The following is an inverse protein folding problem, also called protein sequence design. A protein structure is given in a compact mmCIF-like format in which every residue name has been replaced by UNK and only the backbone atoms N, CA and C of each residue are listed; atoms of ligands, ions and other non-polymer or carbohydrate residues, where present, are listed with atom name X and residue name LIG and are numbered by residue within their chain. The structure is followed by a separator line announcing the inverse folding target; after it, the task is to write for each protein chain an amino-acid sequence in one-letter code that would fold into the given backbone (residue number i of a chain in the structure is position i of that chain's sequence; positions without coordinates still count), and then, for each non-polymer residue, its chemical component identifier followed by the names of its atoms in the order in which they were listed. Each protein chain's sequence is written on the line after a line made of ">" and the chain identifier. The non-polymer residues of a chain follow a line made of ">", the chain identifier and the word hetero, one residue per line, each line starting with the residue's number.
data_IF_966110094803
#
_entry.id   IF_966110094803
#
_cell.length_a   1.000
_cell.length_b   1.000
_cell.length_c   1.000
_cell.angle_alpha   90.00
_cell.angle_beta   90.00
_cell.angle_gamma   90.00
#
_symmetry.space_group_name_H-M   'P 1'
#
loop_
_entity.id
_entity.type
_entity.pdbx_description
1 polymer ?
#
# COMPACT_ATOMS: atom_id res chain seq x y z
N UNK A 1 -18.80 2.31 8.23
CA UNK A 1 -19.28 1.25 7.64
C UNK A 1 -18.12 0.40 7.55
N UNK A 2 -16.90 0.64 7.21
CA UNK A 2 -15.60 0.19 6.84
C UNK A 2 -14.63 -0.91 7.81
N UNK A 3 -15.32 -0.49 9.53
CA UNK A 3 -14.81 -1.13 10.54
C UNK A 3 -15.69 -2.75 10.39
N UNK A 4 -16.72 -2.42 9.79
CA UNK A 4 -17.38 -4.08 9.65
C UNK A 4 -17.02 -4.79 8.80
N UNK A 5 -16.30 -4.76 7.47
CA UNK A 5 -15.76 -5.16 6.85
C UNK A 5 -14.71 -6.12 7.35
N UNK A 6 -13.91 -5.05 7.93
CA UNK A 6 -12.40 -5.29 8.56
C UNK A 6 -12.73 -6.37 9.80
N UNK A 7 -13.51 -6.48 10.89
CA UNK A 7 -14.15 -7.34 11.99
C UNK A 7 -14.76 -8.75 11.15
N UNK A 8 -15.27 -8.64 10.22
CA UNK A 8 -15.43 -9.97 9.79
C UNK A 8 -14.21 -10.77 8.82
N UNK A 9 -13.56 -9.82 8.36
CA UNK A 9 -12.20 -9.77 8.21
C UNK A 9 -11.27 -11.01 9.12
N UNK A 10 -11.31 -10.10 9.97
CA UNK A 10 -10.13 -10.71 11.30
C UNK A 10 -10.86 -11.92 12.00
N UNK A 11 -11.96 -12.37 12.07
CA UNK A 11 -12.45 -13.63 12.51
C UNK A 11 -12.48 -14.66 11.91
N UNK A 12 -12.43 -14.30 10.43
CA UNK A 12 -12.17 -15.71 9.40
C UNK A 12 -11.10 -15.61 9.46
N UNK A 13 -9.94 -14.85 9.43
CA UNK A 13 -8.28 -15.18 9.57
C UNK A 13 -8.46 -15.92 11.07
N UNK A 14 -8.27 -15.42 12.35
CA UNK A 14 -8.66 -16.06 13.61
C UNK A 14 -8.95 -17.68 13.15
N UNK A 15 -10.16 -17.40 12.48
CA UNK A 15 -10.57 -19.24 12.31
C UNK A 15 -9.68 -20.29 11.47
N UNK A 16 -9.27 -19.60 10.69
CA UNK A 16 -8.24 -20.12 9.92
C UNK A 16 -6.66 -20.33 10.80
N UNK A 17 -6.50 -19.55 11.60
CA UNK A 17 -4.97 -19.37 12.29
C UNK A 17 -5.45 -20.78 13.41
N UNK A 18 -7.09 -20.84 13.85
CA UNK A 18 -6.78 -21.76 14.77
C UNK A 18 -6.75 -23.59 14.30
N UNK A 19 -7.38 -23.51 12.94
CA UNK A 19 -7.39 -24.64 12.20
C UNK A 19 -5.72 -25.36 11.99
N UNK A 20 -5.14 -24.16 11.51
CA UNK A 20 -3.56 -24.35 11.12
C UNK A 20 -2.72 -24.62 12.60
N UNK A 21 -3.40 -24.27 13.94
CA UNK A 21 -2.34 -23.98 14.88
C UNK A 21 -2.96 -25.73 15.69
N UNK A 22 -4.18 -26.22 15.14
CA UNK A 22 -4.42 -27.38 15.22
C UNK A 22 -3.66 -28.96 14.65
N UNK A 23 -3.24 -28.13 13.51
CA UNK A 23 -2.81 -29.26 12.22
C UNK A 23 -1.02 -29.19 12.49
N UNK A 24 -0.62 -28.25 12.88
CA UNK A 24 0.71 -27.84 12.96
C UNK A 24 1.30 -28.68 14.83
N UNK A 25 -0.02 -28.44 15.31
CA UNK A 25 0.26 -28.77 17.02
C UNK A 25 1.09 -27.88 18.01
N UNK A 26 1.05 -26.23 17.27
CA UNK A 26 1.82 -25.29 17.84
C UNK A 26 0.86 -24.51 18.26
N UNK A 27 1.33 -23.99 19.40
CA UNK A 27 0.54 -23.06 20.76
C UNK A 27 0.94 -21.32 20.08
N UNK A 28 1.81 -21.21 19.10
CA UNK A 28 2.72 -19.63 19.31
C UNK A 28 2.46 -19.43 17.66
N UNK A 29 1.16 -20.13 17.28
CA UNK A 29 -0.12 -19.39 15.84
C UNK A 29 -0.36 -17.72 15.86
N UNK A 30 0.37 -17.04 15.05
CA UNK A 30 -0.15 -15.30 15.41
C UNK A 30 -0.82 -15.32 13.74
N UNK A 31 -1.70 -14.37 14.11
CA UNK A 31 -2.30 -13.67 12.95
C UNK A 31 -2.35 -12.39 12.75
N UNK A 32 -1.86 -12.03 11.47
CA UNK A 32 -1.53 -11.01 11.01
C UNK A 32 -3.03 -9.93 11.48
N UNK A 33 -3.05 -8.66 11.72
CA UNK A 33 -4.44 -8.25 11.78
C UNK A 33 -4.89 -7.40 10.05
N UNK A 34 -6.10 -8.24 9.61
CA UNK A 34 -6.27 -7.59 8.45
C UNK A 34 -6.33 -6.19 8.29
N UNK A 35 -5.98 -5.71 8.07
CA UNK A 35 -5.89 -3.53 7.68
C UNK A 35 -6.01 -3.20 5.79
N UNK A 36 -6.21 -1.96 5.77
CA UNK A 36 -5.60 -1.33 4.66
C UNK A 36 -4.38 -1.30 4.91
N UNK A 37 -3.66 -1.57 3.24
CA UNK A 37 -2.45 -1.30 2.88
C UNK A 37 -2.06 -0.01 2.85
N UNK A 38 -2.02 0.90 3.14
CA UNK A 38 -1.53 2.61 2.91
C UNK A 38 -0.61 2.48 1.97
N UNK A 39 0.67 2.15 1.73
CA UNK A 39 1.48 1.94 0.25
C UNK A 39 0.29 1.78 -0.95
N UNK A 40 -0.86 0.71 -0.48
CA UNK A 40 -1.64 0.57 -1.67
C UNK A 40 -2.44 1.33 -2.29
N UNK A 41 -3.14 1.97 -0.72
CA UNK A 41 -4.10 2.88 -0.96
C UNK A 41 -3.59 4.05 -1.46
N UNK A 42 -2.60 4.77 -1.07
CA UNK A 42 -1.45 5.93 -1.66
C UNK A 42 -1.14 5.25 -3.25
N UNK A 43 -0.45 4.34 -3.87
CA UNK A 43 -0.53 4.22 -5.11
C UNK A 43 -2.01 4.17 -5.89
N UNK A 44 -3.04 3.97 -5.46
CA UNK A 44 -4.37 4.26 -5.78
C UNK A 44 -4.60 5.67 -6.02
N UNK A 45 -4.60 6.22 -4.89
CA UNK A 45 -4.61 7.93 -4.97
C UNK A 45 -4.04 8.71 -5.78
N UNK A 46 -2.46 8.19 -5.72
CA UNK A 46 -1.65 9.00 -6.97
C UNK A 46 -1.58 9.03 -8.49
N UNK A 47 -1.87 7.27 -8.78
CA UNK A 47 -1.64 6.82 -9.95
C UNK A 47 -3.10 6.85 -10.68
N UNK A 48 -4.06 6.66 -9.59
CA UNK A 48 -5.51 6.79 -10.74
C UNK A 48 -6.52 7.75 -10.18
N UNK A 49 -6.41 8.29 -9.12
CA UNK A 49 -7.50 9.04 -8.64
C UNK A 49 -7.10 10.75 -9.31
N UNK A 50 -5.75 11.09 -8.91
CA UNK A 50 -5.62 12.49 -8.80
C UNK A 50 -5.49 12.48 -10.27
N UNK A 51 -4.67 11.32 -11.40
CA UNK A 51 -4.82 11.85 -12.70
C UNK A 51 -6.42 12.09 -13.46
N UNK A 52 -6.97 11.45 -12.81
CA UNK A 52 -8.62 11.50 -13.00
C UNK A 52 -9.32 13.22 -13.05
N UNK A 53 -8.49 13.39 -11.48
CA UNK A 53 -9.52 14.22 -10.80
C UNK A 53 -8.74 15.67 -11.60
N UNK A 54 -7.96 15.87 -12.11
CA UNK A 54 -6.90 16.82 -12.52
C UNK A 54 -7.24 16.94 -14.21
N UNK A 55 -6.86 15.66 -15.11
CA UNK A 55 -7.62 15.72 -16.62
C UNK A 55 -9.11 16.13 -16.40
N UNK A 56 -10.06 16.24 -15.42
CA UNK A 56 -10.97 16.46 -15.75
C UNK A 56 -11.60 17.90 -15.27
N UNK A 57 -10.77 18.14 -14.11
CA UNK A 57 -10.77 19.93 -13.32
C UNK A 57 -10.64 20.99 -15.03
N UNK A 58 -9.86 20.65 -15.82
CA UNK A 58 -9.70 21.41 -16.73
C UNK A 58 -11.19 21.61 -17.67
N UNK A 59 -12.04 20.96 -17.97
CA UNK A 59 -13.12 20.97 -18.52
C UNK A 59 -14.31 21.17 -18.29
N UNK A 60 -14.52 20.73 -16.56
CA UNK A 60 -15.57 20.42 -16.20
C UNK A 60 -15.56 20.98 -14.62
N UNK A 61 -16.76 20.95 -14.29
CA UNK A 61 -17.30 21.91 -12.69
C UNK A 61 -16.61 20.85 -11.93
N UNK A 62 -15.85 21.44 -10.43
CA UNK A 62 -15.39 20.89 -9.65
C UNK A 62 -16.05 19.28 -9.24
N UNK A 63 -17.56 19.53 -8.42
CA UNK A 63 -18.46 18.80 -8.50
C UNK A 63 -18.54 17.36 -9.55
N UNK A 64 -18.44 17.44 -10.99
CA UNK A 64 -19.06 16.42 -11.29
C UNK A 64 -17.73 15.79 -11.61
N UNK A 65 -16.21 16.52 -11.74
CA UNK A 65 -14.87 15.52 -12.02
C UNK A 65 -15.12 15.11 -10.14
N UNK A 66 -15.12 15.78 -9.05
CA UNK A 66 -15.37 14.63 -7.76
C UNK A 66 -16.10 13.15 -8.29
N UNK A 67 -17.20 13.35 -8.45
CA UNK A 67 -17.88 12.08 -8.43
C UNK A 67 -17.48 11.15 -9.71
N UNK A 68 -16.89 12.03 -10.72
CA UNK A 68 -15.99 10.86 -12.16
C UNK A 68 -15.13 10.26 -11.32
N UNK A 69 -14.26 11.37 -10.57
CA UNK A 69 -12.74 10.13 -9.72
C UNK A 69 -13.35 8.95 -8.74
N UNK A 70 -14.82 9.49 -8.09
CA UNK A 70 -15.21 8.25 -7.36
C UNK A 70 -15.41 7.00 -7.72
N UNK A 71 -16.52 7.37 -9.14
CA UNK A 71 -16.80 6.55 -9.92
C UNK A 71 -15.64 5.08 -10.39
N UNK A 72 -14.69 6.10 -10.86
CA UNK A 72 -13.66 5.34 -11.55
C UNK A 72 -12.76 4.92 -10.36
N UNK A 73 -12.78 5.40 -9.25
CA UNK A 73 -11.95 4.62 -8.20
C UNK A 73 -12.57 3.32 -7.86
N UNK A 74 -13.97 3.37 -7.67
CA UNK A 74 -14.86 1.79 -7.11
C UNK A 74 -14.74 0.77 -8.53
N UNK A 75 -14.79 1.40 -9.75
CA UNK A 75 -14.46 0.05 -10.90
C UNK A 75 -13.37 -0.03 -10.80
N UNK A 76 -12.16 0.60 -10.70
CA UNK A 76 -10.65 0.05 -10.55
C UNK A 76 -10.68 -0.67 -9.85
N UNK A 77 -11.26 -0.53 -8.36
CA UNK A 77 -10.61 -1.49 -6.98
C UNK A 77 -11.82 -2.75 -7.56
N UNK A 78 -12.81 -2.69 -8.20
CA UNK A 78 -13.66 -3.96 -8.50
C UNK A 78 -12.94 -4.39 -9.57
N UNK A 79 -12.45 -4.06 -10.37
CA UNK A 79 -11.61 -4.95 -11.55
C UNK A 79 -9.96 -5.73 -10.89
N UNK A 80 -9.60 -4.72 -9.59
CA UNK A 80 -8.33 -5.39 -9.00
C UNK A 80 -8.73 -6.35 -8.52
N UNK A 81 -9.93 -6.02 -7.35
CA UNK A 81 -10.57 -7.88 -7.25
C UNK A 81 -10.81 -8.85 -7.58
N UNK A 82 -11.60 -8.76 -9.07
CA UNK A 82 -11.62 -9.54 -10.18
C UNK A 82 -9.93 -10.23 -10.80
N UNK A 83 -9.34 -9.26 -10.83
CA UNK A 83 -7.41 -9.80 -11.19
C UNK A 83 -7.24 -10.59 -10.06
N UNK A 84 -6.81 -10.22 -8.62
CA UNK A 84 -6.76 -10.77 -7.72
C UNK A 84 -6.97 -12.04 -7.50
N UNK A 85 -8.95 -12.08 -7.53
CA UNK A 85 -9.52 -13.36 -7.62
C UNK A 85 -9.09 -14.42 -8.80
N UNK A 86 -8.69 -13.84 -9.88
CA UNK A 86 -8.58 -14.50 -10.92
C UNK A 86 -7.10 -15.40 -10.68
N UNK A 87 -5.80 -14.44 -10.24
CA UNK A 87 -4.63 -14.34 -9.65
C UNK A 87 -4.69 -15.74 -8.85
N UNK A 88 -5.30 -15.52 -7.31
CA UNK A 88 -5.18 -16.96 -6.13
C UNK A 88 -5.48 -18.24 -6.78
N UNK A 89 -5.98 -18.15 -7.74
CA UNK A 89 -6.15 -19.59 -8.32
C UNK A 89 -4.59 -20.33 -9.05
N UNK A 90 -3.96 -19.66 -9.06
CA UNK A 90 -2.42 -19.30 -9.68
C UNK A 90 -1.63 -19.26 -8.21
N UNK A 91 -2.23 -18.67 -7.06
CA UNK A 91 -1.30 -18.28 -6.00
C UNK A 91 -0.53 -19.40 -5.66
N UNK A 92 -1.05 -20.75 -5.29
CA UNK A 92 -0.26 -21.24 -4.14
C UNK A 92 1.10 -21.61 -5.48
N UNK A 93 0.84 -22.33 -6.53
CA UNK A 93 2.16 -22.45 -7.16
C UNK A 93 2.94 -21.07 -7.52
N UNK A 94 2.51 -20.31 -7.77
CA UNK A 94 3.54 -19.03 -7.24
C UNK A 94 4.40 -19.05 -5.50
N UNK A 95 3.50 -19.23 -4.33
CA UNK A 95 3.77 -19.33 -3.36
C UNK A 95 4.87 -20.32 -3.07
N UNK A 96 4.94 -21.73 -3.84
CA UNK A 96 5.86 -22.56 -3.76
C UNK A 96 7.21 -22.45 -4.59
N UNK A 97 7.26 -21.74 -5.56
CA UNK A 97 8.46 -21.63 -6.81
C UNK A 97 8.57 -20.03 -6.19
N UNK A 98 8.16 -19.08 -5.34
CA UNK A 98 8.96 -17.63 -4.97
C UNK A 98 9.42 -17.95 -3.36
N UNK A 99 10.99 -17.76 -3.80
CA UNK A 99 11.77 -17.75 -2.38
C UNK A 99 11.06 -16.58 -1.66
N UNK A 100 11.91 -16.62 -0.70
CA UNK A 100 11.03 -15.92 0.76
C UNK A 100 11.50 -14.46 0.85
N UNK A 101 12.60 -14.36 0.33
CA UNK A 101 13.21 -13.11 -0.03
C UNK A 101 13.17 -12.49 -1.05
N UNK A 102 12.39 -12.58 -2.15
CA UNK A 102 12.15 -12.05 -3.04
C UNK A 102 10.41 -11.15 -2.45
N UNK A 103 9.90 -11.88 -1.78
CA UNK A 103 8.58 -11.19 -1.26
C UNK A 103 9.21 -10.19 -0.31
N UNK A 104 10.24 -10.47 0.43
CA UNK A 104 10.46 -9.20 1.11
C UNK A 104 11.18 -8.26 0.89
N UNK A 105 11.97 -8.23 -0.70
CA UNK A 105 12.16 -7.36 -1.56
C UNK A 105 11.30 -6.07 -2.01
N UNK A 106 10.13 -7.00 -2.26
CA UNK A 106 9.48 -6.42 -3.23
C UNK A 106 8.31 -5.10 -2.20
N UNK A 107 8.39 -5.57 -1.02
CA UNK A 107 7.88 -4.72 -0.11
C UNK A 107 8.30 -3.60 0.74
N UNK A 108 9.87 -3.77 0.94
CA UNK A 108 10.82 -3.56 1.53
C UNK A 108 11.49 -2.05 0.11
N UNK A 109 11.60 -2.71 -0.87
CA UNK A 109 11.30 -1.62 -2.23
C UNK A 109 10.27 -0.51 -2.83
N UNK A 110 9.27 -1.04 -2.22
CA UNK A 110 7.83 -0.62 -2.44
C UNK A 110 7.58 0.26 -1.01
N UNK A 111 8.37 0.20 -0.02
CA UNK A 111 7.85 1.17 1.12
C UNK A 111 9.56 2.28 1.29
N UNK A 112 10.38 1.76 0.94
CA UNK A 112 11.19 2.78 0.48
C UNK A 112 11.69 3.80 -0.58
N UNK A 113 10.42 3.06 -1.78
CA UNK A 113 10.48 3.90 -2.49
C UNK A 113 9.42 5.27 -2.26
N UNK A 114 8.38 4.83 -1.37
CA UNK A 114 6.92 6.00 -0.91
C UNK A 114 7.69 6.16 0.18
N UNK A 115 8.45 6.20 1.33
CA UNK A 115 9.01 6.70 2.56
C UNK A 115 10.01 8.11 1.66
N UNK A 116 11.02 7.19 0.87
CA UNK A 116 12.01 8.49 0.42
C UNK A 116 10.93 9.27 -0.57
N UNK A 117 10.39 9.05 -1.61
CA UNK A 117 10.12 9.94 -2.06
C UNK A 117 9.23 10.91 -1.34
N UNK A 118 8.19 10.71 -0.63
CA UNK A 118 7.50 11.85 0.09
C UNK A 118 8.02 12.44 0.96
N UNK A 119 9.65 12.54 1.55
CA UNK A 119 10.17 13.29 1.90
C UNK A 119 10.89 13.88 1.39
N UNK A 120 11.10 13.77 0.02
CA UNK A 120 12.33 13.58 -1.02
C UNK A 120 11.67 15.26 -2.03
N UNK A 121 10.39 15.38 -2.22
CA UNK A 121 9.59 15.96 -2.93
C UNK A 121 9.30 17.33 -2.35
N UNK A 122 8.84 17.90 -1.25
CA UNK A 122 9.57 19.00 -0.92
C UNK A 122 10.69 19.39 -0.50
N UNK A 123 11.78 18.83 -0.30
CA UNK A 123 13.32 19.18 -0.39
C UNK A 123 13.27 19.54 -1.58
N UNK A 124 13.18 18.92 -2.54
CA UNK A 124 13.73 19.32 -4.24
C UNK A 124 12.98 20.88 -4.29
N UNK A 125 11.54 21.09 -4.19
CA UNK A 125 10.96 22.59 -4.22
C UNK A 125 11.99 23.78 -3.63
N UNK A 126 12.89 23.41 -2.25
CA UNK A 126 13.10 24.67 -1.95
C UNK A 126 14.59 23.92 -1.62
N UNK A 127 15.47 23.52 -2.10
CA UNK A 127 16.55 23.24 -2.17
C UNK A 127 17.34 23.55 -0.75
N UNK A 128 17.56 25.17 -0.78
CA UNK A 128 18.24 26.09 0.03
C UNK A 128 17.91 25.80 1.15
N UNK A 129 16.90 25.61 1.85
CA UNK A 129 16.12 25.06 3.51
C UNK A 129 17.02 23.69 3.68
N UNK A 130 16.96 22.72 2.78
CA UNK A 130 17.76 21.45 3.22
C UNK A 130 18.65 21.45 3.25
N UNK A 131 20.08 22.71 3.07
CA UNK A 131 21.50 22.57 3.05
C UNK A 131 21.12 22.50 5.06
N UNK A 132 20.88 23.19 5.51
CA UNK A 132 21.15 23.47 7.07
C UNK A 132 21.01 22.09 7.42
N UNK A 133 19.63 21.69 7.91
CA UNK A 133 19.86 19.99 8.21
C UNK A 133 20.83 18.89 7.39
N UNK A 134 21.33 19.10 6.12
CA UNK A 134 22.38 18.25 5.39
C UNK A 134 23.59 18.77 6.52
N UNK A 135 23.63 19.94 6.17
CA UNK A 135 24.99 20.26 6.77
C UNK A 135 25.40 20.11 8.08
N UNK A 136 24.45 20.03 9.61
CA UNK A 136 24.38 19.15 10.34
C UNK A 136 24.43 17.61 10.04
N UNK A 137 23.41 16.76 9.55
CA UNK A 137 23.80 15.59 9.49
C UNK A 137 25.53 15.08 8.91
N UNK A 138 25.96 16.14 7.69
CA UNK A 138 27.50 15.56 7.59
C UNK A 138 28.50 16.49 8.75
N UNK A 139 28.18 16.91 9.23
CA UNK A 139 29.21 17.15 10.50
C UNK A 139 28.79 16.48 11.72
N UNK A 140 27.99 15.58 12.05
CA UNK A 140 27.47 14.97 12.88
C UNK A 140 27.93 13.74 12.61
N UNK A 141 28.13 13.26 11.40
CA UNK A 141 28.53 12.25 10.31
C UNK A 141 29.79 12.25 10.65
N UNK A 142 30.74 13.07 9.90
CA UNK A 142 32.48 13.28 9.65
C UNK A 142 32.87 13.78 11.34
N UNK A 143 32.11 14.85 11.46
CA UNK A 143 32.58 15.20 13.27
C UNK A 143 32.57 14.18 14.56
N UNK A 144 31.99 12.78 14.38
CA UNK A 144 32.74 12.35 15.29
C UNK A 144 34.31 12.15 15.71
#
# INVERSE_FOLDING_TARGET
>A
RTGLAMLWGNFYYVYMARKLAFKEKRGDVCVMPYGICTPGAFAFIYVIISPTYYGCISTHDKAYCQQLAWYVALASNLITGIVLFLLCIFGEFIRKNTPSIALLTSISGLGYAILALNEYLPVAEIPIVACIPFSIVMLGYFGG
#
